data_IF_352692667871
#
_entry.id   IF_352692667871
#
_cell.length_a   1.000
_cell.length_b   1.000
_cell.length_c   1.000
_cell.angle_alpha   90.00
_cell.angle_beta   90.00
_cell.angle_gamma   90.00
#
_symmetry.space_group_name_H-M   'P 1'
#
loop_
_entity.id
_entity.type
_entity.pdbx_description
1 polymer ?
#
# COMPACT_ATOMS: atom_id res chain seq x y z
N UNK A 1 -4.75 -56.23 -25.47
CA UNK A 1 -4.56 -57.10 -26.61
C UNK A 1 -4.03 -56.24 -27.58
N UNK A 2 -2.59 -56.74 -27.89
CA UNK A 2 -1.55 -56.96 -29.24
C UNK A 2 -1.37 -55.79 -29.93
N UNK A 3 -0.29 -54.97 -30.20
CA UNK A 3 1.04 -55.67 -30.97
C UNK A 3 0.71 -55.07 -31.85
N UNK A 4 1.06 -54.20 -33.21
CA UNK A 4 2.91 -53.89 -33.09
C UNK A 4 2.82 -53.47 -34.87
N UNK A 5 3.39 -52.74 -35.07
CA UNK A 5 4.97 -53.16 -36.22
C UNK A 5 5.12 -51.70 -36.98
N UNK A 6 6.45 -51.59 -37.51
CA UNK A 6 7.53 -51.88 -37.70
C UNK A 6 8.36 -51.02 -38.44
N UNK A 7 9.77 -50.85 -38.11
CA UNK A 7 11.20 -49.89 -38.50
C UNK A 7 11.55 -50.13 -39.74
N UNK A 8 11.94 -49.29 -40.57
CA UNK A 8 13.39 -49.49 -40.75
C UNK A 8 13.81 -48.63 -42.15
N UNK A 9 14.91 -48.07 -42.44
CA UNK A 9 16.02 -48.31 -43.38
C UNK A 9 16.03 -46.71 -44.08
N UNK A 10 17.18 -45.66 -43.66
CA UNK A 10 18.18 -44.97 -44.22
C UNK A 10 17.69 -44.99 -45.67
N UNK A 11 18.28 -43.47 -45.63
CA UNK A 11 19.47 -43.66 -46.86
C UNK A 11 20.41 -42.18 -46.75
N UNK A 12 21.83 -42.21 -47.28
CA UNK A 12 22.99 -41.36 -47.11
C UNK A 12 22.43 -40.16 -47.99
N UNK A 13 23.12 -39.06 -47.74
CA UNK A 13 23.51 -37.81 -48.49
C UNK A 13 25.07 -37.70 -47.86
N UNK A 14 26.48 -37.72 -48.75
CA UNK A 14 27.81 -37.35 -48.49
C UNK A 14 28.09 -36.48 -49.36
N UNK A 15 28.11 -34.83 -49.48
CA UNK A 15 29.10 -34.44 -50.50
C UNK A 15 30.36 -33.81 -49.50
N UNK A 16 31.31 -33.86 -49.72
CA UNK A 16 32.33 -33.27 -49.46
C UNK A 16 32.78 -31.84 -50.04
N UNK A 17 33.55 -30.74 -49.57
CA UNK A 17 34.76 -30.31 -49.57
C UNK A 17 35.08 -29.19 -48.68
N UNK A 18 37.19 -29.18 -48.64
CA UNK A 18 37.82 -27.74 -49.15
C UNK A 18 37.64 -27.46 -47.28
N UNK A 19 39.00 -27.60 -46.58
CA UNK A 19 39.53 -27.25 -45.40
C UNK A 19 40.34 -26.02 -45.75
N UNK A 20 39.86 -24.66 -45.48
CA UNK A 20 40.43 -23.33 -45.92
C UNK A 20 41.24 -22.86 -44.35
N UNK A 21 42.13 -23.00 -43.97
CA UNK A 21 42.51 -22.03 -43.04
C UNK A 21 43.04 -20.53 -43.67
N UNK A 22 42.35 -19.67 -42.80
CA UNK A 22 42.39 -18.71 -42.46
C UNK A 22 42.77 -17.91 -41.35
N UNK A 23 44.04 -17.46 -41.25
CA UNK A 23 44.86 -17.03 -39.72
C UNK A 23 44.03 -15.39 -39.75
N UNK A 24 43.41 -15.03 -38.98
CA UNK A 24 43.53 -13.84 -38.65
C UNK A 24 43.02 -13.01 -37.47
N UNK A 25 44.42 -12.28 -36.96
CA UNK A 25 44.72 -11.97 -35.67
C UNK A 25 43.50 -11.56 -35.09
N UNK A 26 43.50 -12.06 -33.99
CA UNK A 26 43.06 -11.34 -32.67
C UNK A 26 43.34 -10.05 -33.05
N UNK A 27 42.15 -9.16 -33.32
CA UNK A 27 41.83 -7.47 -33.08
C UNK A 27 41.15 -7.08 -31.68
N UNK A 28 42.09 -6.61 -30.62
CA UNK A 28 41.12 -5.98 -29.25
C UNK A 28 40.31 -4.39 -29.89
N UNK A 29 39.39 -4.53 -29.94
CA UNK A 29 38.09 -3.98 -30.02
C UNK A 29 37.98 -3.76 -28.42
N UNK A 30 38.25 -2.74 -28.07
CA UNK A 30 38.05 -1.79 -27.03
C UNK A 30 36.95 -1.46 -27.09
N UNK A 31 35.59 -2.03 -26.71
CA UNK A 31 34.43 -1.42 -26.95
C UNK A 31 34.44 -0.73 -25.59
N UNK A 32 34.37 0.81 -26.28
CA UNK A 32 34.30 1.71 -24.97
C UNK A 32 33.37 1.23 -24.01
N UNK A 33 33.49 1.50 -22.85
CA UNK A 33 32.85 1.01 -21.56
C UNK A 33 31.96 2.22 -21.86
N UNK A 34 30.64 2.45 -22.38
CA UNK A 34 29.54 3.38 -22.53
C UNK A 34 29.48 3.44 -21.11
N UNK A 35 29.90 4.10 -19.82
CA UNK A 35 29.80 4.64 -18.53
C UNK A 35 27.92 4.41 -18.53
N UNK A 36 27.60 3.42 -17.57
CA UNK A 36 25.79 3.34 -17.47
C UNK A 36 26.12 4.25 -16.88
N UNK A 37 25.29 5.65 -17.17
CA UNK A 37 24.70 6.57 -16.27
C UNK A 37 23.68 5.65 -15.42
N UNK A 38 23.86 5.39 -14.43
CA UNK A 38 22.97 4.15 -13.39
C UNK A 38 23.81 4.86 -12.01
N UNK A 39 23.99 5.74 -11.60
CA UNK A 39 24.30 6.37 -10.40
C UNK A 39 23.19 5.33 -10.06
N UNK A 40 23.89 4.19 -9.41
CA UNK A 40 22.38 3.76 -8.26
C UNK A 40 22.38 4.82 -6.52
N UNK A 41 21.50 5.40 -6.94
CA UNK A 41 21.47 6.65 -5.99
C UNK A 41 21.30 5.85 -4.28
N UNK A 42 22.33 5.95 -3.71
CA UNK A 42 22.18 5.18 -2.65
C UNK A 42 21.17 5.85 -1.40
N UNK A 43 20.07 5.23 -1.76
CA UNK A 43 18.64 5.58 -0.81
C UNK A 43 19.37 5.54 0.50
N UNK A 44 19.45 6.40 1.18
CA UNK A 44 19.50 6.52 2.35
C UNK A 44 18.12 5.94 3.45
N UNK A 45 18.15 5.13 4.72
CA UNK A 45 16.94 5.14 5.44
C UNK A 45 16.89 6.45 5.90
N UNK A 46 15.26 6.66 6.23
CA UNK A 46 14.81 7.75 6.76
C UNK A 46 13.83 7.60 7.69
N UNK A 47 13.54 8.78 9.04
CA UNK A 47 12.33 8.84 9.48
C UNK A 47 11.64 9.94 9.92
N UNK A 48 11.61 10.32 8.65
CA UNK A 48 10.97 11.89 8.30
C UNK A 48 9.60 11.57 7.39
N UNK A 49 9.00 12.30 8.29
CA UNK A 49 7.37 12.40 7.47
C UNK A 49 7.44 13.41 6.31
N UNK A 50 6.89 12.72 5.25
CA UNK A 50 6.29 13.81 4.39
C UNK A 50 5.27 15.35 5.44
N UNK A 51 6.16 16.27 4.45
CA UNK A 51 5.50 17.46 5.09
C UNK A 51 3.44 17.46 5.05
N UNK A 52 2.68 17.58 5.79
CA UNK A 52 1.26 17.33 6.36
C UNK A 52 0.70 17.68 5.07
N UNK A 53 0.74 18.92 4.54
CA UNK A 53 -0.20 20.02 3.69
C UNK A 53 0.64 19.16 2.50
N UNK A 54 1.48 18.83 1.93
CA UNK A 54 1.63 18.06 1.12
C UNK A 54 0.99 16.78 0.86
N UNK A 55 1.23 16.02 2.06
CA UNK A 55 0.55 14.22 2.33
C UNK A 55 -1.37 14.77 1.73
N UNK A 56 -1.91 15.41 2.36
CA UNK A 56 -3.38 15.99 2.27
C UNK A 56 -3.23 16.34 1.22
N UNK A 57 -2.50 17.23 0.33
CA UNK A 57 -2.97 17.40 -1.41
C UNK A 57 -3.09 16.56 -1.81
N UNK A 58 -2.11 15.32 -1.90
CA UNK A 58 -2.09 14.18 -2.93
C UNK A 58 -3.24 13.53 -2.34
N UNK A 59 -3.91 13.19 -1.50
CA UNK A 59 -5.02 12.44 -1.02
C UNK A 59 -6.06 13.49 -1.48
N UNK A 60 -6.29 14.83 -1.22
CA UNK A 60 -7.84 15.00 -1.59
C UNK A 60 -7.38 15.44 -3.13
N UNK A 61 -6.27 15.36 -4.12
CA UNK A 61 -6.14 15.18 -5.28
C UNK A 61 -6.57 13.82 -6.03
N UNK A 62 -6.37 12.77 -5.24
CA UNK A 62 -6.92 11.25 -5.68
C UNK A 62 -8.86 11.61 -5.45
N UNK A 63 -8.90 12.35 -4.84
CA UNK A 63 -10.92 12.05 -4.27
C UNK A 63 -11.51 13.09 -5.64
N UNK A 64 -10.89 13.99 -5.36
CA UNK A 64 -11.13 15.06 -6.85
C UNK A 64 -11.22 14.10 -8.11
N UNK A 65 -10.41 13.34 -8.26
CA UNK A 65 -10.20 12.76 -10.07
C UNK A 65 -10.71 11.30 -10.21
N UNK A 66 -11.23 10.88 -8.97
CA UNK A 66 -11.88 9.51 -9.04
C UNK A 66 -12.99 9.12 -8.45
N UNK A 67 -13.78 8.71 -8.63
CA UNK A 67 -15.02 8.01 -8.31
C UNK A 67 -15.49 6.39 -7.34
N UNK A 68 -13.85 5.70 -7.59
CA UNK A 68 -14.18 4.75 -6.76
C UNK A 68 -12.93 4.48 -5.83
N UNK A 69 -12.57 3.36 -5.04
CA UNK A 69 -11.23 2.85 -4.10
C UNK A 69 -10.38 2.79 -5.19
N UNK A 70 -10.53 1.42 -6.46
CA UNK A 70 -9.59 1.26 -7.11
C UNK A 70 -9.17 2.22 -7.93
N UNK A 71 -9.89 3.00 -8.42
CA UNK A 71 -9.23 4.03 -9.48
C UNK A 71 -8.22 5.33 -8.26
N UNK A 72 -8.62 5.34 -7.14
CA UNK A 72 -8.13 6.06 -5.94
C UNK A 72 -6.81 5.29 -5.97
N UNK A 73 -7.03 4.14 -5.48
CA UNK A 73 -5.73 3.81 -5.61
C UNK A 73 -4.22 3.76 -6.40
N UNK A 74 -4.72 3.50 -7.86
CA UNK A 74 -3.91 3.62 -9.11
C UNK A 74 -3.46 5.38 -9.35
N UNK A 75 -4.69 6.17 -8.60
CA UNK A 75 -3.98 7.51 -8.90
C UNK A 75 -3.14 7.65 -7.66
N UNK A 76 -3.54 7.51 -6.34
CA UNK A 76 -2.72 7.49 -4.94
C UNK A 76 -0.99 7.48 -5.85
N UNK A 77 -0.88 6.03 -5.72
CA UNK A 77 0.58 5.38 -6.41
C UNK A 77 1.32 6.31 -7.59
N UNK A 78 0.55 6.75 -8.77
CA UNK A 78 0.85 7.08 -9.75
C UNK A 78 1.27 8.83 -9.29
N UNK A 79 0.34 9.82 -7.95
CA UNK A 79 0.77 10.65 -7.59
C UNK A 79 2.57 10.72 -6.91
N UNK A 80 2.32 9.55 -6.06
CA UNK A 80 3.39 9.33 -5.26
C UNK A 80 4.80 8.98 -5.64
N UNK A 81 4.42 8.30 -7.05
CA UNK A 81 5.71 8.08 -8.10
C UNK A 81 6.35 9.42 -8.64
N UNK A 82 5.75 10.71 -8.67
CA UNK A 82 6.50 11.70 -8.57
C UNK A 82 7.15 11.99 -7.45
N UNK A 83 7.55 11.81 -6.50
CA UNK A 83 7.75 12.25 -5.44
C UNK A 83 9.27 11.98 -5.28
N UNK A 84 10.44 12.35 -4.86
CA UNK A 84 11.59 11.78 -4.69
C UNK A 84 11.55 10.70 -3.89
N UNK A 85 12.49 9.24 -3.38
CA UNK A 85 12.67 8.23 -2.83
C UNK A 85 12.32 8.83 -1.21
N UNK A 86 12.83 9.50 -0.76
CA UNK A 86 12.81 10.10 0.60
C UNK A 86 11.37 10.41 1.13
N UNK A 87 10.99 11.03 0.26
CA UNK A 87 9.45 11.24 0.52
C UNK A 87 8.39 10.27 0.57
N UNK A 88 8.59 9.63 -0.80
CA UNK A 88 7.98 8.19 -0.28
C UNK A 88 7.82 7.23 0.35
N UNK A 89 8.76 7.27 1.06
CA UNK A 89 9.11 6.83 2.42
C UNK A 89 8.22 7.69 3.42
N UNK A 90 8.70 9.28 3.49
CA UNK A 90 7.56 10.17 4.46
C UNK A 90 6.58 10.13 3.86
N UNK A 91 5.92 9.62 3.19
CA UNK A 91 4.15 9.73 2.83
C UNK A 91 4.20 8.18 3.45
N UNK A 92 4.33 6.82 3.71
CA UNK A 92 4.29 6.16 4.41
C UNK A 92 4.28 6.64 6.07
N UNK A 93 5.51 6.84 6.28
CA UNK A 93 5.86 7.51 7.80
C UNK A 93 4.39 8.32 8.36
N UNK A 94 4.04 9.37 7.16
CA UNK A 94 2.97 9.94 7.84
C UNK A 94 1.47 9.41 8.21
N UNK A 95 1.49 8.03 6.71
CA UNK A 95 0.19 7.54 7.21
C UNK A 95 0.38 6.37 8.29
N UNK A 96 1.22 6.31 8.22
CA UNK A 96 2.39 5.20 10.01
C UNK A 96 1.41 6.32 11.45
N UNK A 97 1.67 7.33 11.24
CA UNK A 97 1.60 8.37 12.26
C UNK A 97 0.05 8.53 12.32
N UNK A 98 -0.79 8.63 11.20
CA UNK A 98 -2.02 9.13 11.11
C UNK A 98 -2.71 7.96 11.86
N UNK A 99 -2.63 6.67 11.43
CA UNK A 99 -2.82 5.50 12.02
C UNK A 99 -2.96 5.21 13.16
N UNK A 100 -1.65 5.60 13.50
CA UNK A 100 -1.23 5.99 15.31
C UNK A 100 -2.09 6.51 16.07
N UNK A 101 -1.69 7.64 15.62
CA UNK A 101 -3.01 8.93 16.29
C UNK A 101 -4.22 8.48 16.51
N UNK A 102 -5.05 7.64 15.48
CA UNK A 102 -6.61 6.80 15.45
C UNK A 102 -6.42 5.33 16.18
N UNK A 103 -5.38 5.03 16.03
CA UNK A 103 -5.66 3.40 17.05
C UNK A 103 -6.45 3.42 18.97
N UNK A 104 -7.64 3.94 18.63
CA UNK A 104 -8.10 4.02 20.33
C UNK A 104 -9.74 3.22 20.12
N UNK A 105 -9.96 2.87 21.26
CA UNK A 105 -11.04 2.02 21.53
C UNK A 105 -12.64 2.61 21.12
N UNK A 106 -12.08 4.07 20.88
CA UNK A 106 -13.90 4.96 20.44
C UNK A 106 -14.16 4.91 18.96
N UNK A 107 -12.91 5.68 18.36
CA UNK A 107 -12.53 5.35 17.07
C UNK A 107 -12.84 3.48 16.29
N UNK A 108 -12.50 2.36 17.30
CA UNK A 108 -12.63 0.72 17.55
C UNK A 108 -14.64 0.97 17.87
N UNK A 109 -15.06 1.47 18.02
CA UNK A 109 -16.45 1.67 18.55
C UNK A 109 -17.15 2.01 17.20
N UNK A 110 -16.94 3.00 17.00
CA UNK A 110 -17.59 3.51 15.97
C UNK A 110 -17.63 2.42 14.45
N UNK A 111 -15.75 2.35 14.32
CA UNK A 111 -15.85 1.32 12.91
C UNK A 111 -16.65 -0.16 13.27
N UNK A 112 -16.81 -0.70 14.56
CA UNK A 112 -18.09 -1.65 14.96
C UNK A 112 -18.83 -1.22 14.53
N UNK A 113 -19.70 -0.13 14.72
CA UNK A 113 -21.45 0.12 14.49
C UNK A 113 -21.07 0.08 13.01
N UNK A 114 -20.11 1.16 12.19
CA UNK A 114 -20.86 0.96 10.92
C UNK A 114 -20.61 -0.12 10.01
N UNK A 115 -19.32 -1.03 10.30
CA UNK A 115 -19.05 -2.05 9.43
C UNK A 115 -20.28 -3.55 10.07
N UNK A 116 -20.94 -3.50 11.50
CA UNK A 116 -21.58 -4.19 11.75
C UNK A 116 -21.18 -5.40 12.94
N UNK A 117 -19.30 -5.06 13.13
CA UNK A 117 -18.10 -6.13 13.22
C UNK A 117 -17.13 -5.23 13.00
N UNK A 118 -16.18 -5.72 13.93
CA UNK A 118 -14.88 -5.04 13.19
C UNK A 118 -13.22 -6.15 13.85
N UNK A 119 -12.15 -6.70 13.08
CA UNK A 119 -11.19 -7.17 12.90
C UNK A 119 -10.08 -6.49 13.86
N UNK A 120 -9.33 -7.14 14.48
CA UNK A 120 -7.92 -5.90 14.08
C UNK A 120 -7.39 -5.71 12.86
N UNK A 121 -7.18 -6.60 11.73
CA UNK A 121 -7.16 -6.09 10.50
C UNK A 121 -8.76 -5.07 9.56
N UNK A 122 -9.36 -5.50 9.85
CA UNK A 122 -10.65 -4.55 9.51
C UNK A 122 -10.71 -2.75 10.25
N UNK A 123 -10.13 -2.90 11.38
CA UNK A 123 -9.94 -1.97 12.06
C UNK A 123 -8.96 -0.97 10.99
N UNK A 124 -7.84 -1.80 11.27
CA UNK A 124 -6.67 -0.90 10.49
C UNK A 124 -7.10 -0.62 8.78
N UNK A 125 -7.87 -1.17 7.83
CA UNK A 125 -8.39 -1.03 7.09
C UNK A 125 -9.41 0.16 6.81
N UNK A 126 -10.35 0.40 7.88
CA UNK A 126 -11.44 1.14 8.09
C UNK A 126 -10.56 2.40 8.33
N UNK A 127 -9.85 2.60 9.04
CA UNK A 127 -8.25 3.90 9.57
C UNK A 127 -7.52 4.26 7.82
N UNK A 128 -7.41 2.96 7.67
CA UNK A 128 -7.05 3.63 6.06
C UNK A 128 -8.16 4.58 5.37
N UNK A 129 -9.27 3.89 4.94
CA UNK A 129 -10.49 4.19 4.30
C UNK A 129 -10.72 5.79 4.91
N UNK A 130 -10.60 5.91 6.12
CA UNK A 130 -10.85 7.02 6.88
C UNK A 130 -9.90 8.21 6.67
N UNK A 131 -8.91 8.39 6.04
CA UNK A 131 -7.70 8.56 5.47
C UNK A 131 -7.85 8.88 4.52
N UNK A 132 -8.15 7.99 3.42
CA UNK A 132 -8.67 8.28 2.03
C UNK A 132 -9.90 8.88 2.16
N UNK A 133 -10.76 9.34 2.90
CA UNK A 133 -11.72 10.27 3.07
C UNK A 133 -11.38 12.17 3.10
N UNK A 134 -9.92 12.31 3.19
CA UNK A 134 -9.08 13.32 3.11
C UNK A 134 -9.13 14.22 4.45
N UNK A 135 -8.70 15.34 4.48
CA UNK A 135 -8.17 15.96 5.76
C UNK A 135 -9.45 15.87 6.84
N UNK A 136 -10.36 16.80 6.40
CA UNK A 136 -11.47 17.44 6.76
C UNK A 136 -12.14 15.88 7.88
N UNK A 137 -12.46 15.16 6.90
CA UNK A 137 -12.91 13.83 7.19
C UNK A 137 -12.51 13.43 8.52
N UNK A 138 -11.15 13.15 8.22
CA UNK A 138 -10.44 12.50 9.51
C UNK A 138 -10.01 13.13 10.68
N UNK A 139 -9.96 14.93 10.19
CA UNK A 139 -9.85 15.43 11.90
C UNK A 139 -11.26 15.38 12.24
N UNK A 140 -12.03 15.75 12.08
CA UNK A 140 -13.28 15.75 12.64
C UNK A 140 -13.93 14.30 13.24
N UNK A 141 -13.39 13.61 12.29
CA UNK A 141 -13.61 11.91 12.78
C UNK A 141 -12.94 11.79 14.01
N UNK A 142 -11.62 11.61 13.95
CA UNK A 142 -10.57 11.52 14.84
C UNK A 142 -10.92 12.51 16.34
N UNK A 143 -11.36 13.51 16.13
CA UNK A 143 -12.08 14.51 17.08
C UNK A 143 -13.37 13.41 18.02
N UNK A 144 -14.26 12.94 17.26
CA UNK A 144 -15.23 13.27 17.89
C UNK A 144 -15.78 12.06 16.69
N UNK A 145 -16.07 10.42 17.17
CA UNK A 145 -16.34 8.98 16.27
C UNK A 145 -17.47 9.35 16.06
N UNK A 146 -18.64 9.93 16.22
CA UNK A 146 -19.60 10.50 16.06
C UNK A 146 -20.13 11.15 14.61
N UNK A 147 -18.86 11.60 13.72
CA UNK A 147 -19.16 12.26 12.86
C UNK A 147 -19.31 11.81 11.14
N UNK A 148 -18.71 10.00 11.98
CA UNK A 148 -18.86 9.60 10.95
C UNK A 148 -20.44 8.86 10.58
N UNK A 149 -21.43 9.22 10.77
CA UNK A 149 -22.56 9.37 9.93
C UNK A 149 -22.80 10.07 8.89
N UNK A 150 -22.01 11.18 8.78
CA UNK A 150 -21.37 12.30 7.52
C UNK A 150 -21.09 11.27 6.32
N UNK A 151 -20.93 10.44 6.72
CA UNK A 151 -19.49 9.78 5.62
C UNK A 151 -20.30 8.06 5.32
N UNK A 152 -21.07 7.88 6.47
CA UNK A 152 -21.46 6.12 5.92
C UNK A 152 -22.98 6.53 4.76
N UNK A 153 -22.91 5.81 3.68
CA UNK A 153 -24.04 5.55 3.03
C UNK A 153 -24.71 4.59 2.99
N UNK A 154 -26.35 4.16 3.46
CA UNK A 154 -26.89 3.33 3.34
C UNK A 154 -27.15 2.46 2.50
N UNK A 155 -26.47 1.14 3.00
CA UNK A 155 -26.48 0.07 2.05
C UNK A 155 -25.11 0.07 1.53
N UNK A 156 -24.12 0.72 1.90
CA UNK A 156 -22.88 -0.17 1.36
C UNK A 156 -22.39 -1.10 2.99
N UNK A 157 -21.89 -2.12 2.31
CA UNK A 157 -21.70 -3.57 3.33
C UNK A 157 -20.53 -3.10 4.03
N UNK A 158 -19.43 -2.31 3.50
CA UNK A 158 -18.16 -2.02 4.70
C UNK A 158 -17.53 -0.75 4.31
N UNK A 159 -16.84 -0.25 5.22
CA UNK A 159 -15.64 0.76 4.83
C UNK A 159 -14.71 0.70 5.31
N UNK A 160 -13.90 -0.03 4.47
CA UNK A 160 -12.29 -0.38 4.69
C UNK A 160 -11.60 0.11 3.11
N UNK A 161 -10.23 -0.01 3.01
CA UNK A 161 -9.94 0.75 2.39
C UNK A 161 -8.23 -0.28 2.59
N UNK A 162 -7.99 -1.29 2.15
CA UNK A 162 -7.31 -2.05 2.32
C UNK A 162 -5.87 -1.73 1.24
N UNK A 163 -6.23 -1.31 0.67
CA UNK A 163 -5.07 -0.87 -1.02
C UNK A 163 -4.41 0.44 -0.46
N UNK A 164 -5.29 1.20 0.19
CA UNK A 164 -4.25 2.75 0.75
C UNK A 164 -3.42 2.23 1.50
N UNK A 165 -3.23 1.05 2.29
CA UNK A 165 -2.30 0.94 2.87
C UNK A 165 -0.88 0.69 1.87
N UNK A 166 -1.06 -0.01 1.08
CA UNK A 166 0.26 -0.70 -0.33
C UNK A 166 0.87 1.15 -0.65
N UNK A 167 -0.10 1.86 -1.24
CA UNK A 167 0.02 3.15 -2.06
C UNK A 167 1.49 3.35 -2.23
N UNK A 168 2.02 3.41 -1.15
CA UNK A 168 3.68 4.36 -1.07
C UNK A 168 4.20 2.94 -1.41
N UNK A 169 4.26 1.93 -1.11
CA UNK A 169 5.27 0.41 -1.11
C UNK A 169 5.12 0.26 -2.70
N UNK A 170 3.97 0.29 -2.88
CA UNK A 170 4.05 0.03 -4.49
C UNK A 170 4.51 0.97 -5.30
N UNK A 171 4.17 2.23 -5.34
CA UNK A 171 4.92 3.72 -5.99
C UNK A 171 6.77 3.33 -5.79
N UNK A 172 7.07 3.14 -4.17
CA UNK A 172 8.63 3.18 -4.18
C UNK A 172 8.81 1.57 -4.89
N UNK A 173 8.60 0.87 -4.81
CA UNK A 173 8.98 -0.61 -5.37
C UNK A 173 8.91 -0.27 -7.30
N UNK A 174 7.85 0.43 -7.72
CA UNK A 174 7.72 0.97 -9.15
C UNK A 174 8.78 1.72 -9.43
N UNK A 175 9.00 2.71 -8.90
CA UNK A 175 10.57 3.68 -9.00
C UNK A 175 11.57 2.99 -9.03
N UNK A 176 11.76 2.19 -8.15
CA UNK A 176 13.40 1.73 -7.67
C UNK A 176 13.47 0.49 -7.52
N UNK A 177 12.65 -0.67 -8.15
CA UNK A 177 12.75 -1.80 -7.95
C UNK A 177 13.22 -2.73 -6.16
N UNK A 178 12.80 -1.73 -5.55
CA UNK A 178 13.30 -2.07 -3.60
C UNK A 178 12.35 -1.88 -3.00
N UNK A 179 12.19 -2.44 -1.89
CA UNK A 179 11.38 -3.00 -0.44
C UNK A 179 11.16 -1.23 -0.25
N UNK A 180 10.01 -0.33 0.16
CA UNK A 180 10.18 0.99 1.42
C UNK A 180 10.63 0.46 2.81
N UNK A 181 10.08 -0.98 3.19
CA UNK A 181 10.22 -0.68 4.74
C UNK A 181 11.76 -1.29 4.94
N UNK A 182 12.39 -1.41 3.55
CA UNK A 182 14.14 -1.48 4.47
C UNK A 182 14.52 -0.53 4.36
N UNK A 183 14.64 0.74 4.12
CA UNK A 183 14.52 1.68 3.73
C UNK A 183 13.63 3.21 5.09
N UNK A 184 12.81 2.35 6.06
CA UNK A 184 12.76 2.86 7.04
C UNK A 184 13.69 3.16 8.31
N UNK A 185 14.20 3.63 8.94
CA UNK A 185 14.74 4.07 10.02
C UNK A 185 14.01 3.98 11.50
N UNK A 186 13.67 2.54 11.67
CA UNK A 186 12.83 2.32 12.88
C UNK A 186 13.54 2.39 14.23
N UNK A 187 14.83 2.79 14.24
CA UNK A 187 15.13 3.46 15.45
C UNK A 187 14.72 4.56 16.06
N UNK A 188 14.27 5.36 14.87
CA UNK A 188 13.62 6.74 14.89
C UNK A 188 12.61 6.79 15.13
N UNK A 189 11.79 5.86 14.14
CA UNK A 189 10.18 6.26 13.96
C UNK A 189 9.80 4.98 14.47
N UNK A 190 9.00 5.48 15.80
CA UNK A 190 8.79 4.43 16.46
C UNK A 190 6.98 4.24 16.33
N UNK A 191 6.06 5.83 15.89
CA UNK A 191 4.96 5.76 15.84
C UNK A 191 4.16 4.97 14.59
N UNK A 192 4.77 3.31 14.94
CA UNK A 192 4.13 2.39 13.47
C UNK A 192 3.01 1.54 14.22
N UNK A 193 2.52 0.43 13.60
CA UNK A 193 1.74 -0.53 14.16
C UNK A 193 2.32 -1.73 14.90
N UNK A 194 3.49 -2.24 14.80
CA UNK A 194 4.26 -2.82 16.10
C UNK A 194 4.28 -2.05 17.58
N UNK A 195 4.12 -0.56 17.28
CA UNK A 195 4.01 0.22 18.79
C UNK A 195 3.21 0.30 18.97
N UNK A 196 1.69 0.14 18.99
CA UNK A 196 0.15 0.48 19.23
C UNK A 196 0.01 0.33 20.77
N UNK A 197 -0.50 1.15 21.27
CA UNK A 197 -0.99 0.96 22.87
C UNK A 197 -1.69 -0.22 23.07
N UNK A 198 -1.46 -1.06 23.82
CA UNK A 198 -2.17 -1.43 24.16
C UNK A 198 -4.02 -1.31 24.82
N UNK A 199 -5.02 -1.56 23.96
CA UNK A 199 -6.50 -1.03 24.21
C UNK A 199 -7.38 -1.61 25.39
N UNK A 200 -7.56 -0.71 25.66
CA UNK A 200 -8.48 -1.04 27.04
C UNK A 200 -9.96 -1.26 26.17
N UNK A 201 -11.06 -1.73 26.53
CA UNK A 201 -12.20 -1.43 26.20
C UNK A 201 -13.36 -0.69 27.15
N UNK A 202 -13.91 0.22 26.89
CA UNK A 202 -15.01 0.46 27.81
C UNK A 202 -16.32 0.10 27.50
N UNK A 203 -16.23 -0.35 25.89
CA UNK A 203 -17.72 -0.73 25.42
C UNK A 203 -17.52 -2.55 25.42
N UNK A 204 -18.60 -3.44 25.19
CA UNK A 204 -18.85 -4.33 25.21
C UNK A 204 -20.05 -5.03 23.87
N UNK A 205 -19.69 -5.53 23.12
CA UNK A 205 -20.94 -5.99 22.33
C UNK A 205 -21.68 -6.49 22.94
N UNK A 206 -21.38 -7.27 23.78
CA UNK A 206 -22.66 -8.22 24.48
C UNK A 206 -23.42 -7.24 25.63
N UNK A 207 -23.34 -5.87 25.72
CA UNK A 207 -23.62 -5.22 26.98
C UNK A 207 -23.79 -3.65 25.85
N UNK A 208 -24.79 -3.76 24.57
CA UNK A 208 -24.95 -2.89 23.58
C UNK A 208 -24.67 -1.50 23.88
N UNK A 209 -25.63 -1.05 24.57
CA UNK A 209 -25.98 0.30 25.29
C UNK A 209 -24.69 0.79 26.08
N UNK A 210 -23.21 0.21 26.16
CA UNK A 210 -21.67 0.63 26.31
C UNK A 210 -21.35 1.63 24.91
N UNK A 211 -21.37 0.56 24.14
CA UNK A 211 -21.18 1.69 22.58
C UNK A 211 -21.99 2.54 22.56
N UNK A 212 -23.58 2.79 22.70
CA UNK A 212 -24.63 3.98 22.72
C UNK A 212 -23.71 5.03 24.00
N UNK A 213 -22.66 4.74 24.58
CA UNK A 213 -21.76 5.64 25.30
C UNK A 213 -21.00 6.43 24.71
N UNK A 214 -20.44 6.02 23.84
CA UNK A 214 -19.04 6.36 23.70
C UNK A 214 -19.37 6.75 21.66
N UNK A 215 -20.35 6.25 21.38
CA UNK A 215 -21.11 6.64 19.79
C UNK A 215 -22.63 6.82 19.78
N UNK A 216 -23.07 8.04 20.67
CA UNK A 216 -24.79 7.90 20.48
C UNK A 216 -25.19 8.21 19.61
N UNK A 217 -24.66 8.83 18.56
CA UNK A 217 -25.53 8.85 17.00
C UNK A 217 -25.38 8.11 16.05
N UNK A 218 -23.98 7.75 16.10
CA UNK A 218 -24.10 6.44 15.37
C UNK A 218 -24.64 4.93 15.94
N UNK A 219 -24.89 4.86 17.18
CA UNK A 219 -25.60 3.70 17.74
C UNK A 219 -27.20 3.82 17.34
N UNK A 220 -27.45 4.81 17.82
CA UNK A 220 -29.01 5.53 17.67
C UNK A 220 -29.67 5.25 15.82
N UNK A 221 -28.69 5.01 15.16
CA UNK A 221 -28.66 5.37 13.72
C UNK A 221 -28.59 3.93 13.06
N UNK A 222 -27.76 3.58 13.32
CA UNK A 222 -27.37 2.32 12.89
C UNK A 222 -27.25 1.05 13.46
N UNK A 223 -27.12 0.93 14.72
CA UNK A 223 -27.22 0.01 15.67
C UNK A 223 -28.32 -0.83 15.45
N UNK A 224 -28.84 -2.51 15.52
CA UNK A 224 -29.83 -2.98 15.15
C UNK A 224 -29.89 -4.13 16.27
#
# INVERSE_FOLDING_TARGET
MKNSAIKLFSLLFVSHFAMGQTNVKNQDLAIANTSTLGDTIAIAKSSEMLNEDLYWTIVENSIKQTTNQEDQELFLISEIEKLSPKEMIGFRLRTDKLLFDTYNENLWCAAYIINGGCSDGGFEYFRCWLIAKGKDAFYKVKDNPDALINLVTKGQENYEFEGFWYVAMNAFKNKTDKELFSYIDYDRFVTNDENYPVLKFSWNVDEPNTMGVICPILFKNLWK
#
